data_IF_270180408844
#
_entry.id   IF_270180408844
#
_cell.length_a   1.000
_cell.length_b   1.000
_cell.length_c   1.000
_cell.angle_alpha   90.00
_cell.angle_beta   90.00
_cell.angle_gamma   90.00
#
_symmetry.space_group_name_H-M   'P 1'
#
loop_
_entity.id
_entity.type
_entity.pdbx_description
1 polymer ?
#
# COMPACT_ATOMS: atom_id res chain seq x y z
N UNK A 1 -4.26 -21.85 -10.20
CA UNK A 1 -4.71 -20.57 -10.06
C UNK A 1 -4.97 -20.46 -8.60
N UNK A 2 -4.83 -19.69 -7.83
CA UNK A 2 -4.68 -19.00 -6.70
C UNK A 2 -5.64 -18.73 -6.37
N UNK A 3 -7.21 -19.03 -6.39
CA UNK A 3 -7.93 -17.94 -6.45
C UNK A 3 -8.10 -16.77 -5.09
N UNK A 4 -7.59 -17.66 -3.78
CA UNK A 4 -7.72 -16.57 -2.68
C UNK A 4 -6.84 -15.86 -2.79
N UNK A 5 -5.28 -15.64 -3.44
CA UNK A 5 -4.47 -14.44 -4.04
C UNK A 5 -4.78 -14.06 -5.02
N UNK A 6 -5.55 -14.25 -5.59
CA UNK A 6 -6.01 -13.20 -6.96
C UNK A 6 -7.35 -11.98 -5.98
N UNK A 7 -8.35 -12.78 -5.39
CA UNK A 7 -9.46 -11.80 -4.95
C UNK A 7 -8.94 -10.74 -3.37
N UNK A 8 -7.26 -11.20 -2.99
CA UNK A 8 -6.99 -10.42 -2.46
C UNK A 8 -5.85 -9.40 -3.24
N UNK A 9 -5.70 -9.67 -4.58
CA UNK A 9 -4.60 -8.66 -5.28
C UNK A 9 -5.57 -7.33 -5.85
N UNK A 10 -6.82 -8.07 -6.09
CA UNK A 10 -8.23 -7.41 -6.55
C UNK A 10 -8.35 -6.13 -5.71
N UNK A 11 -8.31 -6.34 -5.00
CA UNK A 11 -8.83 -5.41 -3.22
C UNK A 11 -7.80 -4.76 -3.08
N UNK A 12 -6.46 -4.94 -3.11
CA UNK A 12 -5.61 -4.41 -3.01
C UNK A 12 -5.18 -3.14 -4.02
N UNK A 13 -5.83 -3.60 -5.23
CA UNK A 13 -5.76 -2.69 -6.84
C UNK A 13 -6.24 -2.00 -6.22
N UNK A 14 -7.74 -1.88 -6.22
CA UNK A 14 -8.57 -1.07 -6.00
C UNK A 14 -8.30 -0.04 -5.10
N UNK A 15 -8.20 -0.61 -3.74
CA UNK A 15 -7.88 0.41 -2.39
C UNK A 15 -6.28 1.24 -3.27
N UNK A 16 -5.39 0.88 -4.16
CA UNK A 16 -4.47 1.73 -4.24
C UNK A 16 -5.11 2.92 -5.25
N UNK A 17 -5.84 2.73 -6.35
CA UNK A 17 -6.66 3.47 -7.01
C UNK A 17 -7.18 4.70 -6.68
N UNK A 18 -7.88 4.09 -5.18
CA UNK A 18 -8.87 5.07 -4.45
C UNK A 18 -7.93 5.76 -3.54
N UNK A 19 -6.77 5.73 -3.24
CA UNK A 19 -5.69 5.84 -2.67
C UNK A 19 -4.84 6.88 -3.83
N UNK A 20 -4.64 6.48 -4.67
CA UNK A 20 -3.79 7.33 -5.76
C UNK A 20 -4.54 8.52 -5.83
N UNK A 21 -5.77 8.40 -6.36
CA UNK A 21 -7.17 9.55 -6.58
C UNK A 21 -7.17 10.80 -4.89
N UNK A 22 -6.30 10.06 -3.72
CA UNK A 22 -6.71 11.13 -2.76
C UNK A 22 -8.01 10.46 -2.03
N UNK A 23 -9.04 10.11 -2.50
CA UNK A 23 -10.26 9.20 -1.89
C UNK A 23 -10.44 8.73 -0.25
N UNK A 24 -9.27 8.11 -0.56
CA UNK A 24 -9.29 6.76 0.88
C UNK A 24 -8.24 7.74 1.95
N UNK A 25 -7.65 9.05 2.19
CA UNK A 25 -6.69 9.82 2.69
C UNK A 25 -7.23 9.58 4.26
N UNK A 26 -8.82 9.82 4.22
CA UNK A 26 -9.04 10.15 5.65
C UNK A 26 -9.15 8.26 6.14
N UNK A 27 -8.55 7.26 5.19
CA UNK A 27 -8.60 5.93 6.37
C UNK A 27 -6.90 5.46 6.29
N UNK A 28 -5.86 6.85 6.22
CA UNK A 28 -4.98 6.02 6.36
C UNK A 28 -4.49 6.70 8.51
N UNK A 29 -4.60 5.79 8.92
CA UNK A 29 -4.30 5.55 10.10
C UNK A 29 -3.26 5.93 10.47
N UNK A 30 -3.06 6.69 12.05
CA UNK A 30 -2.20 6.69 12.41
C UNK A 30 -1.78 8.44 12.10
N UNK A 31 -1.78 8.98 10.43
CA UNK A 31 -1.95 10.20 10.42
C UNK A 31 -3.39 10.58 10.86
N UNK A 32 -4.32 10.33 10.16
CA UNK A 32 -5.91 11.07 10.76
C UNK A 32 -5.82 10.93 12.09
N UNK A 33 -5.36 10.19 13.10
CA UNK A 33 -5.35 10.41 14.19
C UNK A 33 -4.56 11.61 14.84
N UNK A 34 -3.15 12.15 14.14
CA UNK A 34 -2.87 13.28 14.52
C UNK A 34 -3.48 14.19 14.71
N UNK A 35 -3.22 15.37 15.97
CA UNK A 35 -3.43 16.54 16.31
C UNK A 35 -3.57 17.39 14.73
N UNK A 36 -4.04 18.52 14.88
CA UNK A 36 -4.37 19.24 13.46
C UNK A 36 -2.52 19.43 13.09
N UNK A 37 -1.95 20.32 14.29
CA UNK A 37 -0.64 20.68 14.14
C UNK A 37 0.16 19.69 13.63
N UNK A 38 -0.02 18.50 13.81
CA UNK A 38 1.08 17.51 13.41
C UNK A 38 0.62 16.88 11.97
N UNK A 39 -0.49 17.14 11.71
CA UNK A 39 -0.73 16.71 10.17
C UNK A 39 -0.06 17.69 9.30
N UNK A 40 -0.25 18.50 9.86
CA UNK A 40 0.53 20.19 8.92
C UNK A 40 1.90 20.10 8.28
N UNK A 41 2.86 18.38 9.37
CA UNK A 41 3.91 18.62 9.39
C UNK A 41 4.29 17.35 8.00
N UNK A 42 3.45 16.79 7.45
CA UNK A 42 3.40 15.88 6.56
C UNK A 42 2.13 16.61 5.25
N UNK A 43 2.66 15.74 3.74
CA UNK A 43 1.86 16.24 2.61
C UNK A 43 1.17 15.00 2.37
N UNK A 44 -0.08 15.35 2.74
CA UNK A 44 -1.43 14.23 2.91
C UNK A 44 -1.34 13.63 1.24
N UNK A 45 -1.49 14.26 0.12
CA UNK A 45 -1.30 13.72 -1.19
C UNK A 45 -0.27 12.86 -1.30
N UNK A 46 1.32 13.11 -0.39
CA UNK A 46 2.07 12.21 -0.77
C UNK A 46 2.46 11.22 -0.20
N UNK A 47 1.69 11.24 0.95
CA UNK A 47 1.37 10.30 2.13
C UNK A 47 0.46 9.10 1.25
N UNK A 48 -0.54 9.58 0.92
CA UNK A 48 -1.60 8.83 -0.26
C UNK A 48 -0.99 8.46 -1.26
N UNK A 49 0.07 8.81 -2.13
CA UNK A 49 0.61 8.05 -3.21
C UNK A 49 1.30 6.92 -2.84
N UNK A 50 2.51 7.15 -1.89
CA UNK A 50 3.11 5.79 -1.60
C UNK A 50 2.21 4.83 -1.16
N UNK A 51 0.97 5.33 -0.10
CA UNK A 51 0.32 3.94 -0.06
C UNK A 51 -0.40 3.50 -1.25
N UNK A 52 -0.56 3.80 -1.86
CA UNK A 52 -1.62 3.41 -3.21
C UNK A 52 0.01 2.95 -3.92
N UNK A 53 0.77 3.59 -4.22
CA UNK A 53 2.10 2.44 -5.14
C UNK A 53 2.50 1.33 -4.20
N UNK A 54 2.68 1.44 -2.70
CA UNK A 54 3.29 0.60 -1.90
C UNK A 54 2.14 -0.90 -2.16
N UNK A 55 0.67 -0.53 -2.37
CA UNK A 55 -0.31 -1.51 -2.45
C UNK A 55 -0.51 -1.63 -3.67
N UNK A 56 -0.17 -1.48 -4.93
CA UNK A 56 -0.08 -1.46 -6.31
C UNK A 56 1.00 -2.52 -6.34
N UNK A 57 2.35 -2.29 -6.30
CA UNK A 57 3.16 -3.48 -6.11
C UNK A 57 3.28 -4.67 -5.37
N UNK A 58 2.38 -4.98 -4.30
CA UNK A 58 1.66 -5.80 -3.62
C UNK A 58 0.95 -6.06 -4.13
N UNK A 59 -0.22 -6.02 -5.02
CA UNK A 59 -1.48 -6.48 -5.65
C UNK A 59 -0.57 -7.53 -6.96
N UNK A 60 0.34 -6.61 -7.78
CA UNK A 60 1.46 -7.06 -8.93
C UNK A 60 2.19 -8.84 -8.24
N UNK A 61 2.44 -8.80 -6.93
CA UNK A 61 3.36 -10.17 -6.40
C UNK A 61 2.30 -11.31 -6.40
N UNK A 62 1.09 -10.48 -5.89
CA UNK A 62 0.23 -11.29 -5.22
C UNK A 62 -0.28 -12.09 -7.06
N UNK A 63 -0.55 -11.08 -7.80
CA UNK A 63 -0.94 -11.73 -8.99
C UNK A 63 0.15 -12.55 -9.33
N UNK A 64 1.29 -13.03 -9.33
CA UNK A 64 2.76 -13.58 -9.67
C UNK A 64 2.50 -14.82 -9.36
N UNK A 65 2.22 -14.63 -7.71
CA UNK A 65 1.92 -16.30 -6.84
C UNK A 65 0.84 -16.50 -7.39
N UNK A 66 -0.82 -16.04 -7.95
CA UNK A 66 -1.77 -16.42 -8.11
C UNK A 66 -1.73 -17.26 -9.66
N UNK A 67 -0.69 -16.77 -10.08
CA UNK A 67 -0.41 -17.22 -11.66
C UNK A 67 0.62 -18.62 -11.69
N UNK A 68 1.14 -18.85 -10.18
CA UNK A 68 2.31 -19.99 -9.88
C UNK A 68 3.54 -19.19 -10.75
N UNK A 69 3.70 -17.69 -11.08
CA UNK A 69 5.50 -17.74 -11.49
C UNK A 69 5.81 -17.44 -10.01
N UNK A 70 5.53 -17.20 -9.02
CA UNK A 70 6.08 -17.04 -7.50
C UNK A 70 5.26 -18.44 -6.89
N UNK A 71 6.34 -19.00 -5.86
CA UNK A 71 6.10 -20.07 -5.05
C UNK A 71 5.38 -18.83 -3.73
N UNK A 72 4.51 -20.14 -3.23
CA UNK A 72 3.50 -19.40 -2.35
C UNK A 72 4.09 -18.51 -0.85
N UNK A 73 5.78 -19.11 -0.69
CA UNK A 73 6.53 -18.70 0.28
C UNK A 73 7.40 -17.30 0.00
N UNK A 74 7.81 -17.64 -1.30
CA UNK A 74 8.18 -15.77 -2.08
C UNK A 74 7.19 -15.08 -2.25
N UNK A 75 6.15 -15.24 -2.36
CA UNK A 75 4.92 -14.31 -2.99
C UNK A 75 5.27 -13.66 -1.27
N UNK A 76 4.56 -14.65 -0.10
CA UNK A 76 4.80 -13.72 1.24
C UNK A 76 5.82 -12.98 1.35
N UNK A 77 6.71 -13.16 1.04
CA UNK A 77 8.15 -12.83 1.63
C UNK A 77 8.16 -11.90 0.99
N UNK A 78 8.00 -11.33 0.06
CA UNK A 78 8.17 -9.93 -0.92
C UNK A 78 7.03 -9.32 -0.87
N UNK A 79 5.92 -9.99 -0.84
CA UNK A 79 4.88 -8.85 0.04
C UNK A 79 5.34 -8.12 0.96
N UNK A 80 5.59 -8.89 2.12
CA UNK A 80 5.83 -8.24 3.29
C UNK A 80 7.45 -7.13 2.99
N UNK A 81 8.02 -7.57 2.57
CA UNK A 81 9.09 -6.72 2.19
C UNK A 81 8.63 -5.02 1.53
N UNK A 82 7.94 -5.68 0.55
CA UNK A 82 7.48 -4.26 0.02
C UNK A 82 6.76 -3.64 0.78
N UNK A 83 5.67 -3.93 1.64
CA UNK A 83 4.73 -3.37 2.77
C UNK A 83 6.27 -2.51 3.97
N UNK A 84 7.32 -3.15 4.14
CA UNK A 84 7.87 -2.83 5.22
C UNK A 84 8.69 -1.16 4.53
N UNK A 85 9.29 -1.35 3.30
CA UNK A 85 9.98 -0.11 2.66
C UNK A 85 8.70 0.68 2.56
N UNK A 86 7.41 0.36 2.06
CA UNK A 86 6.08 1.51 2.09
C UNK A 86 5.89 2.48 3.45
N UNK A 87 6.20 1.66 4.62
CA UNK A 87 5.84 1.84 6.01
C UNK A 87 6.73 2.88 5.87
N UNK A 88 8.39 2.49 5.54
CA UNK A 88 9.73 3.30 5.90
C UNK A 88 9.23 4.75 5.12
N UNK A 89 9.13 4.54 3.46
CA UNK A 89 8.98 6.02 2.67
C UNK A 89 7.75 6.69 3.26
N UNK A 90 6.70 6.47 3.54
CA UNK A 90 5.67 7.05 4.15
C UNK A 90 5.72 7.73 5.49
N UNK A 91 6.77 7.31 6.06
CA UNK A 91 7.13 7.84 7.26
C UNK A 91 8.18 8.99 6.75
N UNK A 92 9.04 8.95 6.37
CA UNK A 92 10.11 9.67 5.54
C UNK A 92 9.94 11.04 4.69
N UNK A 93 9.29 10.20 3.21
CA UNK A 93 9.11 11.38 2.67
C UNK A 93 8.05 12.20 2.60
N UNK A 94 6.57 12.09 2.94
CA UNK A 94 5.74 12.90 2.76
C UNK A 94 5.99 14.41 3.89
N UNK A 95 6.90 14.18 4.74
CA UNK A 95 7.18 14.90 5.58
C UNK A 95 7.90 16.27 4.85
N UNK A 96 6.85 17.47 5.67
CA UNK A 96 7.65 18.80 5.09
C UNK A 96 8.76 19.15 5.55
#
# INVERSE_FOLDING_TARGET
MDITLLICALFLFILAILLYIGKLSNMIAGYNTLSAKEKEQYDEAKLCKILAITLFFTSIVLILGAIKILSFTDTIIISIFILIIGVILGNIIPKK
#
